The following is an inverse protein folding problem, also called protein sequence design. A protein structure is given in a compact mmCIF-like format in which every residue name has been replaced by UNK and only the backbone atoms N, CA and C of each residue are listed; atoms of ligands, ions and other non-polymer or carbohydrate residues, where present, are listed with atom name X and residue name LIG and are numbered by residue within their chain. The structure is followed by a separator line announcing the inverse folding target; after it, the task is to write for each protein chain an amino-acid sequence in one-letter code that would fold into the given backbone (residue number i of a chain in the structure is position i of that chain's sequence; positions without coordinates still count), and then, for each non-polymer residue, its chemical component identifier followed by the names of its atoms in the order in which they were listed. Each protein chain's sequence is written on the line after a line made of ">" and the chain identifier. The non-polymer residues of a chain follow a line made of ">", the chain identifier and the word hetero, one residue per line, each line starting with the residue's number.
data_IF_260091569318
#
_entry.id   IF_260091569318
#
_cell.length_a   1.000
_cell.length_b   1.000
_cell.length_c   1.000
_cell.angle_alpha   90.00
_cell.angle_beta   90.00
_cell.angle_gamma   90.00
#
_symmetry.space_group_name_H-M   'P 1'
#
loop_
_entity.id
_entity.type
_entity.pdbx_description
1 polymer ?
#
# COMPACT_ATOMS: atom_id res chain seq x y z
N UNK A 1 66.26 0.84 28.08
CA UNK A 1 65.08 0.34 27.88
C UNK A 1 64.32 1.54 28.27
N UNK A 2 63.61 2.03 27.70
CA UNK A 2 62.52 2.97 27.89
C UNK A 2 61.35 2.62 27.48
N UNK A 3 60.46 2.85 28.44
CA UNK A 3 58.71 2.78 28.44
C UNK A 3 57.74 3.67 27.42
N UNK A 4 57.48 2.48 26.84
CA UNK A 4 55.88 3.26 26.13
C UNK A 4 55.28 2.09 26.14
N UNK A 5 54.39 1.94 26.81
CA UNK A 5 52.88 1.40 27.26
C UNK A 5 52.11 1.83 28.24
N UNK A 6 51.14 2.94 27.64
CA UNK A 6 50.60 3.98 28.07
C UNK A 6 49.31 4.13 26.65
N UNK A 7 49.88 3.82 25.68
CA UNK A 7 48.65 4.49 24.54
C UNK A 7 47.56 3.87 23.61
N UNK A 8 48.06 2.59 24.28
CA UNK A 8 47.25 1.09 23.47
C UNK A 8 45.18 1.32 23.71
N UNK A 9 45.79 1.40 24.89
CA UNK A 9 44.31 0.89 25.71
C UNK A 9 43.18 2.27 25.58
N UNK A 10 43.60 3.52 25.72
CA UNK A 10 42.84 4.88 25.61
C UNK A 10 42.67 5.31 24.03
N UNK A 11 43.84 4.60 23.46
CA UNK A 11 43.50 4.61 22.25
C UNK A 11 42.02 3.82 21.43
N UNK A 12 42.54 2.94 21.73
CA UNK A 12 41.12 1.44 21.25
C UNK A 12 39.78 2.15 21.84
N UNK A 13 39.49 2.77 23.30
CA UNK A 13 38.40 3.02 24.11
C UNK A 13 38.02 4.34 23.07
N UNK A 14 38.81 4.86 22.90
CA UNK A 14 38.23 6.77 21.95
C UNK A 14 37.77 6.54 20.97
N UNK A 15 38.27 5.28 20.03
CA UNK A 15 38.12 5.34 18.91
C UNK A 15 36.64 4.01 19.20
N UNK A 16 36.33 3.24 20.17
CA UNK A 16 35.16 2.69 20.13
C UNK A 16 33.94 3.37 20.68
N UNK A 17 34.19 4.37 21.35
CA UNK A 17 33.40 5.53 21.30
C UNK A 17 32.96 6.69 20.54
N UNK A 18 34.01 6.84 19.33
CA UNK A 18 33.68 7.70 18.35
C UNK A 18 32.73 6.54 17.29
N UNK A 19 32.70 5.56 17.20
CA UNK A 19 32.39 4.26 16.39
C UNK A 19 30.88 4.03 16.91
N UNK A 20 30.41 4.63 18.69
CA UNK A 20 29.68 4.18 19.29
C UNK A 20 27.97 5.93 18.37
N UNK A 21 29.09 6.67 18.41
CA UNK A 21 28.88 7.75 18.48
C UNK A 21 28.02 8.40 16.64
N UNK A 22 28.97 7.73 16.20
CA UNK A 22 28.65 7.77 14.58
C UNK A 22 27.37 6.99 14.49
N UNK A 23 27.27 5.61 15.16
CA UNK A 23 25.45 4.47 15.23
C UNK A 23 24.97 5.75 15.31
N UNK A 24 25.47 5.67 16.54
CA UNK A 24 23.60 6.72 17.67
C UNK A 24 22.99 7.59 16.44
N UNK A 25 24.30 8.46 15.84
CA UNK A 25 24.17 9.33 15.09
C UNK A 25 23.23 9.16 13.38
N UNK A 26 23.51 7.92 13.00
CA UNK A 26 23.03 7.38 11.55
C UNK A 26 21.48 7.23 12.41
N UNK A 27 21.41 6.16 13.79
CA UNK A 27 19.48 5.39 14.24
C UNK A 27 19.16 6.98 14.29
N UNK A 28 19.96 7.92 14.94
CA UNK A 28 18.83 9.33 14.92
C UNK A 28 18.41 10.19 13.51
N UNK A 29 19.39 10.13 13.00
CA UNK A 29 18.80 10.50 11.38
C UNK A 29 18.31 9.66 10.71
N UNK A 30 17.89 8.32 10.55
CA UNK A 30 16.69 7.87 10.49
C UNK A 30 15.76 7.96 11.02
N UNK A 31 15.58 7.80 12.34
CA UNK A 31 14.48 7.53 13.39
C UNK A 31 13.70 9.21 13.56
N UNK A 32 14.62 10.30 13.14
CA UNK A 32 14.16 11.59 13.78
C UNK A 32 13.73 12.37 11.87
N UNK A 33 13.68 11.74 10.98
CA UNK A 33 13.89 12.37 10.15
C UNK A 33 13.77 13.79 9.56
N UNK A 34 15.31 14.64 9.49
CA UNK A 34 14.63 15.91 9.68
C UNK A 34 14.15 16.39 8.15
N UNK A 35 13.37 17.55 8.35
CA UNK A 35 12.14 17.76 7.47
C UNK A 35 12.90 19.00 5.92
N UNK A 36 14.42 18.90 6.41
CA UNK A 36 15.34 20.04 5.86
C UNK A 36 16.19 19.28 4.94
N UNK A 37 16.29 18.08 5.35
CA UNK A 37 17.17 17.15 4.60
C UNK A 37 16.05 15.92 3.81
N UNK A 38 16.46 16.71 2.45
CA UNK A 38 16.37 15.67 1.53
C UNK A 38 16.40 14.28 1.44
N UNK A 39 15.68 13.59 1.05
CA UNK A 39 15.79 11.89 0.96
C UNK A 39 16.99 11.50 0.51
N UNK A 40 17.64 12.42 -0.92
CA UNK A 40 18.78 11.95 -1.51
C UNK A 40 20.44 12.38 -0.75
N UNK A 41 19.66 13.32 -0.07
CA UNK A 41 21.17 13.37 1.17
C UNK A 41 21.05 13.15 1.92
N UNK A 42 19.81 12.66 2.81
CA UNK A 42 19.79 11.84 3.66
C UNK A 42 21.12 10.22 3.53
N UNK A 43 20.40 9.66 2.38
CA UNK A 43 21.17 8.49 1.77
C UNK A 43 22.76 8.49 1.64
N UNK A 44 23.30 9.85 0.94
CA UNK A 44 24.16 10.21 0.64
C UNK A 44 24.80 10.25 2.28
N UNK A 45 24.70 11.17 3.38
CA UNK A 45 25.10 10.71 3.95
C UNK A 45 25.44 9.79 5.03
N UNK A 46 24.16 8.70 5.18
CA UNK A 46 24.48 7.41 5.69
C UNK A 46 25.50 6.73 5.02
N UNK A 47 25.69 6.66 3.79
CA UNK A 47 26.88 5.94 3.21
C UNK A 47 28.14 6.13 3.19
N UNK A 48 28.09 7.85 3.31
CA UNK A 48 29.29 8.59 3.92
C UNK A 48 29.96 7.84 5.29
N UNK A 49 29.05 7.57 5.85
CA UNK A 49 29.27 7.46 8.07
C UNK A 49 29.61 5.89 7.91
N UNK A 50 28.95 5.22 6.96
CA UNK A 50 29.23 3.94 7.03
C UNK A 50 30.77 3.23 6.21
N UNK A 51 30.79 4.16 5.40
CA UNK A 51 31.90 4.37 4.77
C UNK A 51 33.57 4.50 5.68
N UNK A 52 33.18 5.60 6.19
CA UNK A 52 34.05 6.21 7.30
C UNK A 52 34.12 4.92 8.18
N UNK A 53 32.81 4.35 9.06
CA UNK A 53 33.24 3.42 9.88
C UNK A 53 34.18 2.36 9.99
N UNK A 54 33.40 1.65 8.36
CA UNK A 54 34.02 0.74 7.88
C UNK A 54 35.74 0.89 7.46
N UNK A 55 36.36 2.30 7.34
CA UNK A 55 37.72 2.43 7.33
C UNK A 55 38.54 2.69 8.96
N UNK A 56 37.30 3.43 9.17
CA UNK A 56 38.39 3.34 11.36
C UNK A 56 38.27 2.11 11.72
N UNK A 57 37.60 1.07 10.95
CA UNK A 57 37.36 -0.32 11.92
C UNK A 57 38.61 -0.96 11.24
N UNK A 58 38.92 -1.09 9.80
CA UNK A 58 39.72 -2.09 9.26
C UNK A 58 41.48 -1.38 9.37
N UNK A 59 41.13 0.20 9.29
CA UNK A 59 42.13 0.94 9.03
C UNK A 59 43.45 0.36 10.73
N UNK A 60 42.37 0.04 11.87
CA UNK A 60 42.68 -0.28 13.32
C UNK A 60 43.12 -1.45 13.86
N UNK A 61 41.98 -2.69 13.65
CA UNK A 61 41.99 -3.72 13.89
C UNK A 61 42.37 -4.66 13.03
N UNK A 62 42.69 -4.15 11.68
CA UNK A 62 43.43 -5.33 11.00
C UNK A 62 45.29 -4.95 10.48
N UNK A 63 45.28 -3.78 11.70
CA UNK A 63 46.35 -3.23 11.94
C UNK A 63 47.27 -2.44 10.92
N UNK A 64 46.42 -1.93 9.68
CA UNK A 64 46.89 -1.12 8.61
C UNK A 64 47.40 0.10 8.52
N UNK A 65 46.98 0.55 9.96
CA UNK A 65 47.43 1.53 9.97
C UNK A 65 49.65 1.31 10.76
N UNK A 66 49.76 0.20 11.18
CA UNK A 66 50.72 0.01 11.78
C UNK A 66 51.95 -0.76 10.55
N UNK A 67 51.05 -1.49 9.73
CA UNK A 67 51.99 -1.98 8.49
C UNK A 67 52.58 -0.87 7.57
N UNK A 68 53.60 -1.89 6.72
CA UNK A 68 54.27 -1.14 5.75
C UNK A 68 53.30 -0.75 4.57
N UNK A 69 53.62 0.16 4.06
CA UNK A 69 53.35 1.09 3.11
C UNK A 69 52.70 0.11 2.16
N UNK A 70 53.72 -0.92 1.53
CA UNK A 70 53.04 -1.60 0.82
C UNK A 70 52.07 -2.56 0.80
N UNK A 71 51.41 -3.20 2.06
CA UNK A 71 50.81 -3.93 2.20
C UNK A 71 49.15 -3.05 2.41
N UNK A 72 49.15 -1.56 3.12
CA UNK A 72 48.20 -0.51 3.26
C UNK A 72 47.52 -0.12 1.77
N UNK A 73 48.59 -0.07 0.72
CA UNK A 73 48.56 0.10 -0.46
C UNK A 73 47.52 -1.42 -1.23
N UNK A 74 48.39 -2.30 -0.83
CA UNK A 74 47.38 -3.94 -1.79
C UNK A 74 46.30 -3.78 -1.31
N UNK A 75 45.56 -3.05 -0.04
CA UNK A 75 44.46 -3.01 0.43
C UNK A 75 43.64 -2.43 0.33
N UNK A 76 44.20 -0.98 0.67
CA UNK A 76 43.41 0.13 -0.48
C UNK A 76 42.87 -0.11 -1.57
N UNK A 77 43.93 -0.44 -2.69
CA UNK A 77 43.41 -0.65 -4.23
C UNK A 77 42.14 -1.65 -4.63
N UNK A 78 42.24 -2.68 -3.60
CA UNK A 78 41.00 -3.34 -3.69
C UNK A 78 39.97 -3.08 -3.00
N UNK A 79 40.07 -1.88 -2.19
CA UNK A 79 38.75 -1.22 -1.71
C UNK A 79 38.48 -0.02 -2.27
N UNK A 80 39.51 0.59 -3.02
CA UNK A 80 38.91 1.43 -4.55
C UNK A 80 38.69 0.90 -5.38
N UNK A 81 38.75 -0.50 -5.82
CA UNK A 81 38.02 -1.09 -7.19
C UNK A 81 36.70 -1.59 -7.17
N UNK A 82 36.41 -2.46 -5.34
CA UNK A 82 35.37 -2.69 -5.00
C UNK A 82 34.78 -1.67 -5.37
N UNK A 83 34.67 -0.62 -4.60
CA UNK A 83 33.91 1.20 -4.41
C UNK A 83 33.51 1.30 -6.15
N UNK A 84 34.54 1.70 -6.64
CA UNK A 84 34.29 2.45 -8.22
C UNK A 84 33.87 0.92 -9.10
N UNK A 85 33.49 -0.65 -8.59
CA UNK A 85 32.59 -1.05 -9.54
C UNK A 85 31.20 -0.92 -9.50
N UNK A 86 31.13 -1.00 -7.71
CA UNK A 86 30.05 -0.62 -7.42
C UNK A 86 29.12 0.36 -7.75
N UNK A 87 30.02 1.74 -8.21
CA UNK A 87 29.44 3.03 -8.41
C UNK A 87 29.35 2.64 -9.75
N UNK A 88 30.31 1.95 -10.96
CA UNK A 88 30.42 2.15 -12.22
C UNK A 88 29.00 0.62 -12.78
N UNK A 89 28.81 -0.45 -11.80
CA UNK A 89 27.40 -0.74 -11.73
C UNK A 89 26.08 -0.45 -11.28
N UNK A 90 26.01 0.11 -10.79
CA UNK A 90 25.11 1.29 -10.38
C UNK A 90 24.68 1.84 -11.18
N UNK A 91 25.94 2.88 -11.67
CA UNK A 91 25.48 3.79 -12.68
C UNK A 91 24.81 3.32 -14.39
N UNK A 92 25.60 1.84 -14.62
CA UNK A 92 25.00 0.87 -15.56
C UNK A 92 23.44 0.63 -15.54
N UNK A 93 22.95 0.18 -14.22
CA UNK A 93 21.60 -0.23 -13.89
C UNK A 93 20.70 0.73 -14.10
N UNK A 94 21.01 2.35 -13.38
CA UNK A 94 20.25 3.31 -14.02
C UNK A 94 20.39 3.70 -15.08
N UNK A 95 21.33 4.20 -15.84
CA UNK A 95 21.56 4.60 -17.09
C UNK A 95 20.49 3.40 -17.84
N UNK A 96 20.59 2.06 -17.97
CA UNK A 96 19.64 1.11 -18.19
C UNK A 96 18.57 1.57 -18.24
N UNK A 97 18.28 2.04 -16.94
CA UNK A 97 16.42 2.71 -16.43
C UNK A 97 16.12 4.04 -17.65
N UNK A 98 17.49 4.81 -17.79
CA UNK A 98 17.04 6.10 -18.39
C UNK A 98 17.38 6.49 -19.55
N UNK A 99 18.15 5.60 -20.24
CA UNK A 99 18.17 5.74 -21.85
C UNK A 99 16.96 5.99 -22.00
N UNK A 100 15.26 5.15 -22.17
CA UNK A 100 14.54 5.21 -22.64
C UNK A 100 13.79 6.42 -22.55
N UNK A 101 14.19 7.74 -21.71
CA UNK A 101 13.89 8.70 -21.77
C UNK A 101 14.49 9.96 -22.76
N UNK A 102 15.31 10.04 -22.73
CA UNK A 102 16.52 10.93 -23.46
C UNK A 102 16.34 10.55 -25.03
N UNK A 103 15.80 8.99 -25.44
CA UNK A 103 15.60 8.79 -27.11
C UNK A 103 13.98 9.35 -27.61
N UNK A 104 13.09 9.72 -26.52
CA UNK A 104 11.90 10.30 -26.90
C UNK A 104 12.11 11.60 -26.84
N UNK A 105 13.37 12.57 -26.86
CA UNK A 105 12.89 14.02 -26.82
C UNK A 105 13.48 14.81 -28.08
N UNK A 106 13.68 13.77 -29.39
CA UNK A 106 13.96 14.69 -30.71
C UNK A 106 12.85 13.91 -31.09
N UNK A 107 11.44 13.40 -30.98
CA UNK A 107 10.36 13.67 -32.09
C UNK A 107 9.97 15.10 -31.63
N UNK A 108 10.00 15.74 -33.30
CA UNK A 108 8.71 17.00 -32.87
C UNK A 108 7.40 16.46 -32.52
N UNK A 109 6.90 17.29 -31.27
CA UNK A 109 5.61 17.32 -31.01
C UNK A 109 4.73 17.85 -32.00
N UNK A 110 4.32 16.97 -32.52
CA UNK A 110 2.81 17.43 -32.78
C UNK A 110 1.67 17.36 -32.24
N UNK A 111 1.61 18.52 -31.40
CA UNK A 111 0.05 18.52 -30.89
C UNK A 111 -1.14 18.81 -31.83
N UNK A 112 -1.93 17.58 -31.80
CA UNK A 112 -3.26 17.57 -32.70
C UNK A 112 -3.98 16.82 -31.34
N UNK A 113 -4.11 17.66 -30.46
CA UNK A 113 -5.25 17.69 -29.54
C UNK A 113 -6.13 18.78 -29.59
N UNK A 114 -6.96 18.08 -30.56
CA UNK A 114 -8.09 19.31 -30.67
C UNK A 114 -8.98 19.48 -29.20
N UNK A 115 -9.02 20.35 -27.89
CA UNK A 115 -9.62 20.36 -26.81
C UNK A 115 -11.11 19.91 -26.55
N UNK A 116 -11.50 18.89 -26.22
CA UNK A 116 -12.96 18.49 -26.37
C UNK A 116 -13.58 18.83 -25.47
N UNK A 117 -13.36 19.74 -24.34
CA UNK A 117 -14.28 20.06 -23.29
C UNK A 117 -13.63 21.12 -23.47
N UNK A 118 -14.68 22.38 -24.02
CA UNK A 118 -15.02 23.82 -23.26
C UNK A 118 -15.93 24.29 -24.59
N UNK A 119 -17.26 24.08 -24.65
CA UNK A 119 -17.94 24.95 -24.96
C UNK A 119 -18.67 25.46 -23.89
N UNK A 120 -18.63 27.14 -24.24
CA UNK A 120 -19.21 28.36 -23.98
C UNK A 120 -20.36 28.28 -24.86
N UNK A 121 -21.90 28.41 -24.36
CA UNK A 121 -22.65 28.25 -25.67
C UNK A 121 -22.56 29.96 -26.22
N UNK A 122 -22.46 29.59 -27.58
CA UNK A 122 -23.30 30.73 -28.21
C UNK A 122 -22.95 30.39 -29.92
N UNK A 123 -24.65 29.88 -30.29
CA UNK A 123 -24.86 30.59 -31.60
C UNK A 123 -24.44 29.83 -32.63
N UNK A 124 -25.13 28.97 -33.35
CA UNK A 124 -25.24 28.91 -34.68
C UNK A 124 -24.80 27.82 -35.85
N UNK A 125 -26.10 27.23 -36.72
CA UNK A 125 -25.51 26.27 -37.91
C UNK A 125 -24.72 25.12 -37.73
N UNK A 126 -25.87 24.21 -37.98
CA UNK A 126 -25.71 22.95 -37.99
C UNK A 126 -25.02 22.59 -39.10
N UNK A 127 -23.85 21.10 -38.54
CA UNK A 127 -23.20 20.34 -39.95
C UNK A 127 -23.32 19.00 -39.08
N UNK A 128 -23.81 17.66 -39.49
CA UNK A 128 -24.02 16.82 -38.97
C UNK A 128 -22.37 15.88 -38.69
N UNK A 129 -21.47 15.81 -37.92
CA UNK A 129 -20.30 15.44 -37.36
C UNK A 129 -20.92 13.91 -37.70
N UNK A 130 -20.85 13.26 -38.09
CA UNK A 130 -21.11 11.15 -38.34
C UNK A 130 -19.24 11.00 -37.73
N UNK A 131 -19.89 10.47 -36.27
CA UNK A 131 -18.39 9.74 -36.21
C UNK A 131 -17.82 8.70 -37.08
N UNK A 132 -16.74 8.77 -37.27
CA UNK A 132 -16.79 7.20 -38.46
C UNK A 132 -16.55 5.78 -37.79
N UNK A 133 -16.93 5.18 -38.48
CA UNK A 133 -16.62 3.63 -37.91
C UNK A 133 -15.76 2.91 -37.28
N UNK A 134 -14.51 3.28 -37.59
CA UNK A 134 -13.97 2.94 -36.85
C UNK A 134 -13.32 3.53 -35.33
N UNK A 135 -13.41 5.50 -35.24
CA UNK A 135 -14.28 5.50 -33.98
C UNK A 135 -15.53 5.34 -33.24
N UNK A 136 -16.25 4.38 -33.96
CA UNK A 136 -17.43 3.59 -33.16
C UNK A 136 -16.73 2.43 -32.99
N UNK A 137 -16.25 1.85 -34.10
CA UNK A 137 -15.67 0.52 -33.23
C UNK A 137 -14.22 0.22 -32.32
N UNK A 138 -13.40 1.43 -32.04
CA UNK A 138 -12.46 1.54 -30.73
C UNK A 138 -13.65 2.43 -29.47
N UNK A 139 -14.32 2.60 -29.65
CA UNK A 139 -15.53 2.71 -28.19
C UNK A 139 -15.99 1.79 -27.99
N UNK A 140 -16.48 0.79 -28.85
CA UNK A 140 -17.10 -0.29 -28.30
C UNK A 140 -16.38 -1.63 -28.21
N UNK A 141 -15.03 -1.89 -28.37
CA UNK A 141 -13.81 -2.81 -27.89
C UNK A 141 -12.95 -2.03 -26.72
N UNK A 142 -13.44 -1.37 -25.85
CA UNK A 142 -12.73 -0.85 -24.55
C UNK A 142 -11.27 -0.40 -24.45
N UNK A 143 -10.62 -0.43 -25.76
CA UNK A 143 -9.51 -0.04 -26.30
C UNK A 143 -8.14 -1.08 -25.96
N UNK A 144 -9.18 -2.70 -25.69
CA UNK A 144 -7.65 -3.63 -25.14
C UNK A 144 -7.50 -4.38 -26.30
N UNK A 145 -7.97 -4.63 -27.72
CA UNK A 145 -8.11 -5.29 -28.61
C UNK A 145 -7.31 -4.32 -29.74
N UNK A 146 -6.18 -3.87 -29.66
CA UNK A 146 -5.63 -3.16 -30.81
C UNK A 146 -4.39 -3.92 -31.53
N UNK A 147 -4.56 -4.61 -32.93
CA UNK A 147 -4.11 -5.51 -33.79
C UNK A 147 -2.26 -4.79 -33.39
N UNK A 148 -1.39 -6.17 -33.22
CA UNK A 148 -0.57 -5.77 -33.14
C UNK A 148 0.46 -4.56 -33.73
N UNK A 149 0.61 -4.64 -35.19
CA UNK A 149 1.15 -3.57 -36.13
C UNK A 149 0.52 -2.01 -34.98
N UNK A 150 -0.44 -1.78 -34.96
CA UNK A 150 -0.86 -0.66 -34.16
C UNK A 150 -0.34 -0.25 -32.57
N UNK A 151 -0.19 -1.15 -31.75
CA UNK A 151 0.88 -1.00 -30.62
C UNK A 151 1.92 -1.02 -30.92
N UNK A 152 2.44 -1.33 -31.95
CA UNK A 152 3.62 -1.12 -32.00
C UNK A 152 4.47 0.14 -32.23
N UNK A 153 3.37 0.61 -33.75
CA UNK A 153 3.60 1.98 -34.02
C UNK A 153 2.86 3.26 -32.77
N UNK A 154 2.01 2.61 -32.20
CA UNK A 154 1.87 3.83 -31.02
C UNK A 154 1.53 3.47 -29.50
N UNK A 155 2.89 2.80 -29.34
CA UNK A 155 3.57 2.19 -27.74
C UNK A 155 2.72 2.96 -26.70
N UNK A 156 2.42 2.50 -25.86
CA UNK A 156 1.94 2.84 -24.29
C UNK A 156 3.07 3.91 -23.59
N UNK A 157 2.77 5.34 -23.34
CA UNK A 157 3.27 6.40 -22.34
C UNK A 157 4.04 5.34 -21.71
N UNK A 158 5.15 4.53 -21.14
CA UNK A 158 5.87 4.64 -20.01
C UNK A 158 5.73 5.13 -18.52
N UNK A 159 5.53 6.20 -18.69
CA UNK A 159 5.71 7.39 -17.61
C UNK A 159 4.17 8.40 -17.76
N UNK A 160 3.24 7.35 -17.07
CA UNK A 160 2.08 7.88 -16.00
C UNK A 160 2.45 8.87 -14.86
N UNK A 161 3.40 8.59 -14.32
CA UNK A 161 3.92 9.14 -13.17
C UNK A 161 4.81 10.71 -13.46
N UNK A 162 5.12 11.17 -14.97
CA UNK A 162 5.55 12.34 -15.38
C UNK A 162 4.42 13.79 -15.31
N UNK A 163 2.82 13.10 -15.20
CA UNK A 163 2.38 13.91 -14.92
C UNK A 163 1.84 14.49 -13.83
N UNK A 164 2.40 15.73 -13.68
CA UNK A 164 2.48 16.75 -12.39
C UNK A 164 0.87 16.98 -12.69
N UNK A 165 -0.31 16.40 -12.06
CA UNK A 165 -0.99 16.68 -11.47
C UNK A 165 -1.52 17.86 -10.75
N UNK A 166 -1.55 19.11 -10.67
CA UNK A 166 -0.91 19.97 -9.45
C UNK A 166 -2.82 20.13 -9.23
N UNK A 167 -3.14 19.37 -8.24
CA UNK A 167 -4.97 19.64 -7.96
C UNK A 167 -5.27 21.13 -8.07
N UNK A 168 -6.70 21.51 -8.13
CA UNK A 168 -7.01 22.37 -8.04
C UNK A 168 -6.92 23.02 -6.47
N UNK A 169 -6.63 24.32 -6.26
CA UNK A 169 -6.41 24.75 -4.98
C UNK A 169 -7.95 24.82 -4.01
N UNK A 170 -7.62 24.25 -2.97
CA UNK A 170 -9.01 24.44 -1.99
C UNK A 170 -9.85 25.34 -1.91
N UNK A 171 -11.48 25.46 -2.45
CA UNK A 171 -12.26 26.67 -3.04
C UNK A 171 -12.28 26.60 -1.24
N UNK A 172 -11.37 27.45 -0.71
CA UNK A 172 -11.85 27.48 1.30
C UNK A 172 -13.73 28.72 1.53
N UNK A 173 -14.49 28.84 -0.14
CA UNK A 173 -15.95 28.98 -0.29
C UNK A 173 -16.42 28.27 0.77
N UNK A 174 -17.05 28.56 1.80
CA UNK A 174 -17.70 26.99 2.40
C UNK A 174 -19.03 27.22 1.61
N UNK A 175 -19.40 26.13 1.61
CA UNK A 175 -20.83 25.64 0.56
C UNK A 175 -21.70 25.89 1.79
N UNK A 176 -22.90 27.07 1.87
CA UNK A 176 -23.97 26.50 2.31
C UNK A 176 -25.03 25.85 1.61
N UNK A 177 -25.44 24.99 2.55
CA UNK A 177 -26.34 24.03 2.50
C UNK A 177 -27.37 24.70 2.93
N UNK A 178 -28.53 25.16 2.14
CA UNK A 178 -29.67 25.84 2.47
C UNK A 178 -30.62 24.54 2.28
N UNK A 179 -30.37 23.60 3.18
CA UNK A 179 -31.97 22.87 3.60
C UNK A 179 -33.29 23.90 4.73
N UNK A 180 -33.78 23.62 3.10
CA UNK A 180 -35.67 24.26 3.30
C UNK A 180 -36.49 23.00 3.37
N UNK A 181 -36.33 22.32 5.37
CA UNK A 181 -37.17 21.98 5.80
C UNK A 181 -38.63 22.15 6.00
N UNK A 182 -39.36 21.70 5.00
CA UNK A 182 -40.97 21.79 5.07
C UNK A 182 -41.39 20.38 5.72
N UNK A 183 -41.98 20.95 7.15
CA UNK A 183 -42.75 19.91 7.85
C UNK A 183 -43.60 20.39 9.36
N UNK A 184 -44.25 20.31 9.72
CA UNK A 184 -44.95 21.40 10.58
C UNK A 184 -44.40 20.37 12.05
N UNK A 185 -44.68 21.90 13.51
CA UNK A 185 -43.96 21.78 14.11
C UNK A 185 -44.92 20.78 15.08
N UNK A 186 -44.02 19.61 16.39
CA UNK A 186 -44.69 18.70 16.96
C UNK A 186 -43.85 19.01 18.18
N UNK A 187 -44.28 20.33 19.18
CA UNK A 187 -43.89 20.65 20.90
C UNK A 187 -42.74 20.00 21.14
N UNK A 188 -41.87 21.12 22.17
CA UNK A 188 -41.39 20.60 23.46
C UNK A 188 -41.62 20.39 24.73
N UNK A 189 -41.35 19.25 25.45
CA UNK A 189 -40.70 19.11 26.66
C UNK A 189 -39.79 18.49 27.26
N UNK A 190 -38.57 19.03 27.54
CA UNK A 190 -38.02 19.10 28.90
C UNK A 190 -37.56 17.70 29.36
N UNK A 191 -36.80 17.93 29.36
CA UNK A 191 -35.96 16.34 30.33
C UNK A 191 -36.22 16.58 32.06
N UNK A 192 -35.55 15.61 32.57
CA UNK A 192 -34.45 15.75 33.52
C UNK A 192 -33.40 15.10 33.53
N UNK A 193 -32.53 15.69 34.14
CA UNK A 193 -30.86 15.28 34.70
C UNK A 193 -30.82 14.16 35.63
N UNK A 194 -29.38 13.78 35.53
CA UNK A 194 -28.73 12.95 36.38
C UNK A 194 -29.17 11.62 37.06
N UNK A 195 -27.93 10.54 36.98
CA UNK A 195 -27.02 10.70 37.80
C UNK A 195 -26.29 8.91 37.14
N UNK A 196 -24.92 8.63 37.89
CA UNK A 196 -24.46 7.45 37.52
C UNK A 196 -24.33 6.16 38.64
N UNK A 197 -24.65 5.25 38.19
CA UNK A 197 -24.46 3.90 39.29
C UNK A 197 -24.00 2.51 39.09
N UNK A 198 -23.14 1.67 38.64
CA UNK A 198 -22.80 0.42 39.14
C UNK A 198 -23.63 -0.06 39.06
N UNK A 199 -23.64 -1.56 38.11
CA UNK A 199 -23.04 -2.92 38.10
C UNK A 199 -24.80 -4.16 38.37
N UNK A 200 -24.66 -5.48 38.12
CA UNK A 200 -24.64 -5.96 36.78
C UNK A 200 -25.83 -7.30 37.82
N UNK A 201 -26.60 -7.68 36.93
CA UNK A 201 -27.08 -9.06 36.53
C UNK A 201 -28.18 -9.43 35.67
N UNK A 202 -27.27 -10.70 34.95
CA UNK A 202 -28.43 -11.94 34.90
C UNK A 202 -28.95 -12.19 34.11
N UNK A 203 -28.94 -13.08 32.81
CA UNK A 203 -29.89 -14.02 32.45
C UNK A 203 -31.58 -13.77 32.35
N UNK A 204 -31.84 -14.07 30.86
CA UNK A 204 -33.17 -14.67 30.40
C UNK A 204 -33.67 -14.69 29.16
N UNK A 205 -34.42 -15.81 28.75
CA UNK A 205 -34.21 -16.44 27.63
C UNK A 205 -35.17 -15.77 26.20
N UNK A 206 -34.81 -17.11 25.07
CA UNK A 206 -36.26 -16.73 23.96
C UNK A 206 -37.00 -15.65 23.01
N UNK A 207 -36.11 -15.64 22.31
CA UNK A 207 -36.92 -15.54 20.60
C UNK A 207 -37.99 -14.74 20.50
N UNK A 208 -38.06 -14.12 19.26
CA UNK A 208 -38.82 -13.91 17.86
C UNK A 208 -38.87 -13.03 17.02
N UNK A 209 -38.12 -13.40 15.92
CA UNK A 209 -38.81 -12.84 14.45
C UNK A 209 -38.99 -11.19 14.15
N UNK A 210 -37.70 -10.59 13.74
CA UNK A 210 -37.94 -10.10 12.56
C UNK A 210 -38.70 -8.70 11.78
N UNK A 211 -38.24 -6.73 11.99
CA UNK A 211 -39.13 -6.01 11.28
C UNK A 211 -37.54 -5.26 11.02
N UNK A 212 -37.76 -5.28 9.54
CA UNK A 212 -36.67 -4.43 8.65
C UNK A 212 -36.63 -3.02 9.02
N UNK A 213 -35.22 -2.64 9.27
CA UNK A 213 -35.61 -1.05 9.49
C UNK A 213 -33.83 -0.78 8.95
N UNK A 214 -33.65 0.05 8.27
CA UNK A 214 -32.14 0.71 7.90
C UNK A 214 -31.19 1.20 8.38
N UNK A 215 -30.07 0.46 8.19
CA UNK A 215 -28.39 0.47 8.72
C UNK A 215 -28.57 1.86 9.64
N UNK A 216 -28.41 2.23 10.33
CA UNK A 216 -28.38 3.35 10.93
C UNK A 216 -26.64 3.31 10.85
N UNK A 217 -25.69 4.10 10.29
CA UNK A 217 -24.33 4.17 9.84
C UNK A 217 -23.63 4.34 11.63
N UNK A 218 -24.18 4.18 12.74
CA UNK A 218 -23.56 3.95 13.95
C UNK A 218 -23.63 2.68 14.97
N UNK A 219 -23.95 2.19 14.17
CA UNK A 219 -23.88 0.83 15.10
C UNK A 219 -23.25 -1.00 14.46
N UNK A 220 -22.05 -0.04 13.55
CA UNK A 220 -21.69 -2.05 13.32
C UNK A 220 -20.97 -2.77 14.98
N UNK A 221 -21.69 -4.18 14.55
CA UNK A 221 -21.45 -4.65 16.17
C UNK A 221 -20.02 -4.77 16.53
N UNK A 222 -20.32 -4.53 17.74
CA UNK A 222 -19.18 -4.46 18.04
C UNK A 222 -17.05 -4.75 17.95
N UNK A 223 -16.45 -4.00 16.95
CA UNK A 223 -15.11 -4.17 17.08
C UNK A 223 -14.22 -2.96 17.33
N UNK A 224 -13.24 -2.94 17.79
CA UNK A 224 -12.15 -1.60 17.39
C UNK A 224 -11.84 -1.41 16.07
N UNK A 225 -12.16 -0.36 15.53
CA UNK A 225 -11.86 0.00 14.28
C UNK A 225 -10.38 0.21 13.78
N UNK A 226 -9.55 1.21 15.15
CA UNK A 226 -8.29 1.70 15.38
C UNK A 226 -7.43 -0.32 15.16
N UNK A 227 -7.62 -0.71 16.28
CA UNK A 227 -7.07 -2.33 16.45
C UNK A 227 -7.49 -3.05 15.03
N UNK A 228 -8.37 -3.20 14.11
CA UNK A 228 -8.73 -3.32 13.09
C UNK A 228 -8.04 -2.93 11.49
N UNK A 229 -7.76 -1.77 11.64
CA UNK A 229 -6.66 -0.95 10.61
C UNK A 229 -5.24 -1.12 11.14
N UNK A 230 -4.63 -1.22 12.17
CA UNK A 230 -3.53 -1.75 12.74
C UNK A 230 -3.15 -2.95 12.35
N UNK A 231 -4.37 -4.09 12.44
CA UNK A 231 -3.58 -5.62 12.12
C UNK A 231 -3.90 -5.61 10.37
N UNK A 232 -4.88 -5.14 9.66
CA UNK A 232 -4.75 -4.93 8.73
C UNK A 232 -3.27 -4.53 7.94
N UNK A 233 -2.79 -3.15 8.24
CA UNK A 233 -1.94 -2.79 7.52
C UNK A 233 -0.58 -4.00 7.99
N UNK A 234 -0.43 -3.87 8.97
CA UNK A 234 1.17 -5.05 9.75
C UNK A 234 0.51 -6.34 8.86
N UNK A 235 -0.19 -6.69 8.57
CA UNK A 235 -0.33 -8.23 8.10
C UNK A 235 -1.08 -8.35 6.44
N UNK A 236 -1.72 -7.36 5.52
CA UNK A 236 -2.50 -7.22 4.83
C UNK A 236 -1.45 -5.74 3.42
N UNK A 237 -1.36 -4.81 4.13
CA UNK A 237 -1.10 -3.47 3.28
C UNK A 237 0.13 -3.38 2.64
N UNK A 238 1.22 -4.72 2.94
CA UNK A 238 2.07 -4.61 1.50
C UNK A 238 1.71 -5.50 0.21
N UNK A 239 0.52 -5.62 0.16
CA UNK A 239 0.49 -6.13 -1.17
C UNK A 239 -0.90 -5.40 -1.62
N UNK A 240 -1.86 -5.55 -0.48
CA UNK A 240 -3.17 -4.93 -1.33
C UNK A 240 -3.54 -3.23 -1.02
N UNK A 241 -2.34 -3.00 -0.55
CA UNK A 241 -2.04 -1.55 -0.22
C UNK A 241 -3.01 -0.84 0.88
N UNK A 242 -2.73 0.16 1.72
CA UNK A 242 -3.68 0.66 2.81
C UNK A 242 -5.18 1.27 1.43
N UNK A 243 -4.81 1.76 0.64
CA UNK A 243 -6.20 1.80 -0.36
C UNK A 243 -7.04 0.49 -0.51
N UNK A 244 -6.58 -0.63 -0.33
CA UNK A 244 -7.17 -1.67 -1.09
C UNK A 244 -7.16 -1.77 -2.20
N UNK A 245 -6.37 -1.30 -3.32
CA UNK A 245 -6.45 -1.24 -4.43
C UNK A 245 -5.63 -2.71 -4.83
N UNK A 246 -4.76 -2.80 -4.47
CA UNK A 246 -3.55 -3.57 -4.92
C UNK A 246 -2.70 -3.24 -5.75
N UNK A 247 -2.44 -4.08 -6.81
CA UNK A 247 -1.82 -3.43 -8.21
C UNK A 247 -2.51 -4.50 -8.86
N UNK A 248 -2.95 -3.63 -9.80
CA UNK A 248 -3.53 -4.61 -11.11
C UNK A 248 -2.80 -5.43 -11.97
N UNK A 249 -3.38 -6.68 -11.87
CA UNK A 249 -2.39 -7.91 -12.54
C UNK A 249 -1.00 -8.25 -11.56
N UNK A 250 -1.25 -7.86 -10.69
CA UNK A 250 -0.52 -8.60 -9.52
C UNK A 250 -1.25 -8.94 -8.02
N UNK A 251 -1.75 -7.90 -7.85
CA UNK A 251 -2.25 -8.27 -6.58
C UNK A 251 -3.43 -7.45 -6.61
N UNK A 252 -4.62 -8.59 -6.47
CA UNK A 252 -6.12 -8.03 -6.41
C UNK A 252 -6.40 -7.27 -5.62
N UNK A 253 -7.57 -6.32 -5.83
CA UNK A 253 -8.11 -5.44 -5.05
C UNK A 253 -8.83 -6.19 -4.15
N UNK A 254 -9.17 -5.44 -3.07
CA UNK A 254 -10.08 -5.63 -1.95
C UNK A 254 -10.97 -4.84 -1.83
N UNK A 255 -10.85 -3.52 -1.81
CA UNK A 255 -11.97 -2.54 -2.15
C UNK A 255 -12.54 -2.69 -3.59
N UNK A 256 -13.89 -2.37 -3.37
CA UNK A 256 -14.85 -3.36 -4.20
C UNK A 256 -15.28 -4.54 -4.90
N UNK A 257 -14.37 -5.48 -4.25
CA UNK A 257 -14.51 -6.49 -4.74
C UNK A 257 -15.03 -7.76 -3.19
N UNK A 258 -14.10 -7.55 -2.32
CA UNK A 258 -14.68 -8.20 -0.78
C UNK A 258 -15.73 -7.88 -0.47
N UNK A 259 -16.68 -7.38 -0.56
CA UNK A 259 -18.27 -7.23 -0.43
C UNK A 259 -18.76 -8.08 -1.28
N UNK A 260 -18.16 -8.39 -2.78
CA UNK A 260 -19.03 -9.10 -3.43
C UNK A 260 -18.81 -10.76 -3.23
N UNK A 261 -17.57 -10.71 -2.81
CA UNK A 261 -17.19 -12.25 -1.85
C UNK A 261 -17.79 -12.64 -0.57
N UNK A 262 -18.27 -11.89 0.13
CA UNK A 262 -18.75 -11.56 1.55
C UNK A 262 -20.50 -12.15 0.76
N UNK A 263 -20.71 -11.37 0.46
CA UNK A 263 -22.43 -11.54 -0.15
C UNK A 263 -22.77 -12.90 -0.77
N UNK A 264 -21.40 -13.87 -1.23
CA UNK A 264 -21.61 -15.13 -2.18
C UNK A 264 -21.89 -16.25 -1.09
N UNK A 265 -22.46 -16.94 -1.31
CA UNK A 265 -22.77 -18.28 -0.88
C UNK A 265 -21.14 -18.46 0.01
N UNK A 266 -21.44 -19.59 1.12
CA UNK A 266 -19.88 -19.64 1.93
C UNK A 266 -18.85 -18.52 1.19
N UNK A 267 -18.98 -17.03 1.27
CA UNK A 267 -18.34 -16.72 1.16
C UNK A 267 -17.21 -15.85 2.04
N UNK A 268 -18.36 -15.60 3.89
CA UNK A 268 -17.92 -15.53 4.47
C UNK A 268 -16.69 -16.31 5.23
N UNK A 269 -16.91 -17.57 5.23
CA UNK A 269 -16.00 -18.39 5.24
C UNK A 269 -14.83 -18.59 4.47
N UNK A 270 -14.88 -18.66 2.82
CA UNK A 270 -14.06 -18.22 2.28
C UNK A 270 -13.24 -17.40 2.44
N UNK A 271 -13.64 -16.09 2.93
CA UNK A 271 -12.65 -14.64 3.42
C UNK A 271 -11.58 -15.13 4.70
N UNK A 272 -11.91 -16.43 5.17
CA UNK A 272 -11.21 -16.30 6.23
C UNK A 272 -10.35 -17.89 6.14
N UNK A 273 -10.56 -18.88 5.24
CA UNK A 273 -9.90 -19.69 4.54
C UNK A 273 -8.38 -18.73 3.79
N UNK A 274 -8.57 -17.99 3.29
CA UNK A 274 -7.52 -17.28 2.11
C UNK A 274 -6.42 -16.25 3.27
N UNK A 275 -6.81 -15.44 4.52
CA UNK A 275 -5.49 -15.30 5.00
C UNK A 275 -4.85 -16.31 5.92
N UNK A 276 -5.93 -17.48 5.92
CA UNK A 276 -5.33 -18.58 7.03
C UNK A 276 -4.23 -19.68 5.97
N UNK A 277 -4.23 -19.75 5.24
CA UNK A 277 -4.01 -21.30 4.58
C UNK A 277 -3.27 -20.43 3.02
N UNK A 278 -3.51 -19.53 2.72
CA UNK A 278 -3.40 -18.36 1.14
C UNK A 278 -4.15 -18.73 0.08
N UNK A 279 -3.79 -18.33 -0.83
CA UNK A 279 -4.49 -18.60 -2.29
C UNK A 279 -3.52 -18.97 -3.43
N UNK A 280 -3.64 -20.26 -4.18
CA UNK A 280 -2.15 -20.27 -5.59
C UNK A 280 -3.37 -20.28 -6.40
N UNK A 281 -3.33 -20.04 -7.51
CA UNK A 281 -4.00 -20.26 -9.09
C UNK A 281 -4.68 -19.16 -9.67
N UNK A 282 -5.48 -19.58 -10.85
CA UNK A 282 -5.87 -18.16 -12.03
C UNK A 282 -7.06 -17.84 -11.29
N UNK A 283 -7.33 -16.56 -10.70
CA UNK A 283 -8.40 -16.20 -10.89
C UNK A 283 -8.64 -14.76 -11.38
N UNK A 284 -10.06 -14.38 -11.58
CA UNK A 284 -10.31 -13.06 -12.04
C UNK A 284 -10.86 -12.79 -11.40
N UNK A 285 -10.81 -10.48 -10.86
CA UNK A 285 -10.99 -10.01 -10.03
C UNK A 285 -11.41 -8.91 -10.50
N UNK A 286 -13.12 -8.74 -10.53
CA UNK A 286 -12.84 -6.85 -11.36
C UNK A 286 -12.54 -6.66 -12.85
N UNK A 287 -12.61 -8.11 -13.77
CA UNK A 287 -12.01 -8.30 -15.00
C UNK A 287 -10.82 -8.37 -15.34
N UNK A 288 -9.95 -8.48 -14.76
CA UNK A 288 -8.70 -8.48 -14.32
C UNK A 288 -8.22 -10.30 -13.87
N UNK A 289 -7.01 -10.45 -14.53
CA UNK A 289 -6.69 -12.12 -14.50
C UNK A 289 -5.28 -11.83 -13.50
N UNK A 290 -5.23 -12.79 -12.47
CA UNK A 290 -4.38 -12.03 -11.22
C UNK A 290 -4.09 -14.26 -11.17
N UNK A 291 -2.53 -14.49 -11.08
CA UNK A 291 -1.85 -15.84 -11.13
C UNK A 291 -1.08 -15.85 -9.89
N UNK A 292 -1.40 -15.18 -9.17
CA UNK A 292 -0.16 -15.22 -8.33
C UNK A 292 -0.21 -16.06 -6.76
N UNK A 293 0.53 -15.66 -6.13
CA UNK A 293 0.91 -16.41 -4.73
C UNK A 293 0.37 -15.74 -3.60
N UNK A 294 -0.88 -15.63 -2.84
CA UNK A 294 -1.54 -15.39 -1.56
C UNK A 294 -0.48 -16.46 -0.52
N UNK A 295 0.29 -16.34 0.54
CA UNK A 295 1.08 -17.31 0.95
C UNK A 295 -0.05 -16.80 2.58
N UNK A 296 -0.46 -18.03 2.98
CA UNK A 296 -1.14 -18.61 4.46
C UNK A 296 -0.48 -17.77 5.55
N UNK A 297 -0.67 -17.28 6.07
CA UNK A 297 -0.78 -16.34 7.96
C UNK A 297 -0.64 -17.14 8.93
N UNK A 298 -0.91 -18.77 9.32
CA UNK A 298 -1.09 -19.16 9.79
C UNK A 298 -0.62 -18.96 11.27
N UNK A 299 1.05 -18.39 11.37
CA UNK A 299 1.23 -17.60 12.48
C UNK A 299 0.85 -16.79 13.23
N UNK A 300 -0.07 -15.67 12.27
CA UNK A 300 -1.02 -14.34 12.95
C UNK A 300 -2.25 -15.31 13.65
N UNK A 301 -2.42 -14.37 14.79
CA UNK A 301 -3.51 -14.68 16.01
C UNK A 301 -4.92 -14.62 15.40
N UNK A 302 -5.34 -15.14 15.79
CA UNK A 302 -7.46 -15.44 15.77
C UNK A 302 -7.64 -14.05 15.49
N UNK A 303 -7.44 -13.22 16.57
CA UNK A 303 -8.40 -11.71 16.61
C UNK A 303 -7.89 -11.05 15.54
N UNK A 304 -6.07 -11.31 15.40
CA UNK A 304 -5.76 -10.28 14.38
C UNK A 304 -6.42 -10.51 12.89
N UNK A 305 -6.55 -11.74 12.90
CA UNK A 305 -7.19 -12.16 11.48
C UNK A 305 -8.55 -11.93 11.54
N UNK A 306 -9.04 -12.12 12.24
CA UNK A 306 -10.80 -11.46 12.22
C UNK A 306 -10.91 -9.90 12.78
N UNK A 307 -9.98 -9.36 13.12
CA UNK A 307 -9.96 -7.80 13.01
C UNK A 307 -8.95 -6.92 11.35
N UNK A 308 -8.62 -7.86 10.64
CA UNK A 308 -7.89 -7.71 9.73
C UNK A 308 -8.97 -7.94 8.48
N UNK A 309 -9.93 -8.37 9.01
CA UNK A 309 -10.97 -9.11 7.67
C UNK A 309 -12.01 -7.71 8.16
N UNK A 310 -12.37 -7.43 9.46
CA UNK A 310 -13.01 -6.43 9.65
C UNK A 310 -12.99 -5.48 9.08
N UNK A 311 -11.61 -4.59 9.08
CA UNK A 311 -11.18 -3.83 8.06
C UNK A 311 -11.42 -4.00 6.79
N UNK A 312 -11.13 -4.89 6.17
CA UNK A 312 -11.26 -5.13 4.96
C UNK A 312 -12.74 -5.38 4.37
N UNK A 313 -13.76 -5.86 4.88
CA UNK A 313 -14.82 -5.54 4.61
C UNK A 313 -16.25 -4.46 4.92
N UNK A 314 -15.63 -3.53 5.91
CA UNK A 314 -16.32 -1.65 6.21
C UNK A 314 -15.13 -1.01 5.50
N UNK A 315 -14.53 -1.14 5.01
CA UNK A 315 -13.83 0.48 4.57
C UNK A 315 -13.91 0.19 2.71
N UNK A 316 -13.44 1.20 2.58
CA UNK A 316 -13.52 1.52 0.93
C UNK A 316 -14.76 1.57 0.56
N UNK A 317 -15.70 1.72 1.23
CA UNK A 317 -17.59 1.69 0.66
C UNK A 317 -17.79 0.36 0.84
N UNK A 318 -17.12 -0.70 1.44
CA UNK A 318 -17.38 -1.86 1.35
C UNK A 318 -18.47 -2.24 1.70
N UNK A 319 -18.79 -1.99 3.37
CA UNK A 319 -20.22 -2.13 4.19
C UNK A 319 -21.09 -1.56 3.64
N UNK A 320 -21.17 -0.76 2.73
CA UNK A 320 -22.29 0.07 2.19
C UNK A 320 -23.16 -0.67 1.13
N UNK A 321 -22.44 -1.79 0.42
CA UNK A 321 -22.26 -2.91 -0.44
C UNK A 321 -22.65 -4.37 0.15
N UNK A 322 -22.40 -4.31 1.68
CA UNK A 322 -23.26 -5.48 2.30
C UNK A 322 -24.63 -5.91 2.37
N UNK A 323 -25.00 -6.99 1.98
CA UNK A 323 -26.79 -7.88 2.24
C UNK A 323 -26.76 -7.57 3.71
N UNK A 324 -25.96 -7.68 4.75
CA UNK A 324 -26.03 -7.96 5.98
C UNK A 324 -24.58 -8.08 7.07
N UNK A 325 -24.49 -6.87 7.76
CA UNK A 325 -23.09 -7.35 8.48
C UNK A 325 -22.89 -7.79 9.46
N UNK A 326 -22.44 -8.51 10.02
CA UNK A 326 -21.90 -9.25 11.07
C UNK A 326 -20.41 -9.53 11.54
N UNK A 327 -19.60 -9.16 12.07
CA UNK A 327 -18.20 -8.87 12.67
C UNK A 327 -17.65 -10.07 12.38
N UNK A 328 -16.73 -10.29 11.98
CA UNK A 328 -15.58 -11.59 12.08
C UNK A 328 -15.25 -11.91 13.36
N UNK A 329 -15.58 -13.21 14.19
CA UNK A 329 -15.51 -13.09 15.39
C UNK A 329 -13.95 -14.15 15.37
N UNK A 330 -13.18 -14.17 16.68
CA UNK A 330 -11.79 -14.77 16.58
C UNK A 330 -12.12 -16.35 16.56
N UNK A 331 -13.61 -16.88 17.47
CA UNK A 331 -13.30 -18.35 17.70
C UNK A 331 -14.14 -18.52 16.24
N UNK A 332 -14.13 -17.77 15.14
CA UNK A 332 -14.95 -18.45 13.43
C UNK A 332 -13.61 -18.54 13.03
N UNK A 333 -12.54 -17.67 13.17
CA UNK A 333 -11.27 -18.05 13.08
C UNK A 333 -10.72 -19.61 13.23
N UNK A 334 -10.66 -19.72 14.26
CA UNK A 334 -10.22 -21.06 15.48
C UNK A 334 -11.00 -21.90 14.94
N UNK A 335 -11.93 -22.20 14.82
CA UNK A 335 -12.54 -23.32 13.89
C UNK A 335 -11.80 -23.57 12.78
N UNK A 336 -11.92 -22.65 11.65
CA UNK A 336 -11.64 -22.68 10.30
C UNK A 336 -10.15 -22.91 10.22
N UNK A 337 -9.49 -22.99 11.30
CA UNK A 337 -7.59 -22.93 11.62
C UNK A 337 -7.73 -24.53 11.37
N UNK A 338 -8.29 -25.17 12.47
CA UNK A 338 -8.50 -26.89 12.53
C UNK A 338 -8.69 -27.41 11.13
N UNK A 339 -8.83 -27.19 10.30
CA UNK A 339 -9.24 -27.44 8.78
C UNK A 339 -8.00 -27.87 7.50
N UNK A 340 -6.39 -27.03 8.31
CA UNK A 340 -5.69 -27.52 7.73
C UNK A 340 -5.66 -27.64 5.69
N UNK A 341 -5.88 -26.59 5.61
CA UNK A 341 -6.15 -26.74 3.75
C UNK A 341 -4.86 -25.58 3.10
N UNK A 342 -4.55 -26.42 1.90
CA UNK A 342 -3.30 -25.73 1.36
C UNK A 342 -3.76 -25.11 0.46
N UNK A 343 -3.08 -23.64 -0.03
CA UNK A 343 -3.50 -22.76 -1.31
C UNK A 343 -4.18 -23.18 -2.29
N UNK A 344 -3.82 -24.73 -2.71
CA UNK A 344 -4.33 -25.05 -3.50
C UNK A 344 -6.03 -25.43 -3.46
N UNK A 345 -6.32 -26.26 -2.30
CA UNK A 345 -7.68 -26.32 -1.83
C UNK A 345 -8.62 -25.09 -1.45
N UNK A 346 -8.01 -23.89 -1.40
CA UNK A 346 -8.57 -22.89 -1.16
C UNK A 346 -9.15 -21.98 -2.39
N UNK A 347 -8.26 -22.48 -3.66
CA UNK A 347 -8.82 -22.09 -4.79
C UNK A 347 -9.45 -23.03 -5.15
N UNK A 348 -10.09 -24.37 -4.75
CA UNK A 348 -10.87 -25.14 -5.84
C UNK A 348 -12.02 -25.14 -4.75
N UNK A 349 -12.25 -24.06 -3.80
CA UNK A 349 -13.31 -24.12 -2.58
C UNK A 349 -13.65 -22.88 -3.45
N UNK A 350 -13.03 -21.68 -3.78
CA UNK A 350 -13.20 -21.15 -4.49
C UNK A 350 -14.06 -20.75 -6.11
N UNK A 351 -13.58 -22.15 -6.60
CA UNK A 351 -14.13 -22.30 -7.46
C UNK A 351 -15.41 -23.21 -7.37
N UNK A 352 -15.56 -24.70 -6.89
CA UNK A 352 -16.70 -24.72 -6.46
C UNK A 352 -17.58 -24.52 -5.95
N UNK A 353 -17.12 -23.14 -5.37
CA UNK A 353 -18.40 -22.62 -4.63
C UNK A 353 -19.18 -21.19 -5.43
N UNK A 354 -18.04 -21.06 -6.57
CA UNK A 354 -18.73 -20.12 -7.56
C UNK A 354 -18.39 -18.86 -7.18
N UNK A 355 -17.12 -18.50 -6.17
CA UNK A 355 -17.24 -17.35 -5.60
C UNK A 355 -16.48 -15.92 -6.44
N UNK A 356 -16.90 -15.26 -6.79
CA UNK A 356 -16.38 -13.73 -7.35
C UNK A 356 -14.89 -13.57 -8.10
#
# INVERSE_FOLDING_TARGET
>A
MSEHKGSSVATYTLIALVLGVITFIEFAAIQWRPDWLSTGWLVFWLIALSVLKFYLVVAIFMHLKDDENTYSGFFTTGMVLALGTFVVLGFLFTLRSVLPVWANHNAPEVITGKDSHNEEHSGGHGIPHEISEETIATIETDGYSRPLQVILDTPRPKNQGALKITPPTPNTGGFDINFKPHLPELHKNQGPEVNNSSTPAQNGDESKEEAKQPISHNNVANFDSALALKSFNENCSACHQNTGLGLPGVFPPLAEHVANIYNSSGGREYLIHVPLFGIQGPIEVLGKNYNGVMAGRQMVSNEDIALALNHAVTSWGNLEKLNTFSPFLPNEVAKIREKSLSASDVYELRQSRQIP
#
